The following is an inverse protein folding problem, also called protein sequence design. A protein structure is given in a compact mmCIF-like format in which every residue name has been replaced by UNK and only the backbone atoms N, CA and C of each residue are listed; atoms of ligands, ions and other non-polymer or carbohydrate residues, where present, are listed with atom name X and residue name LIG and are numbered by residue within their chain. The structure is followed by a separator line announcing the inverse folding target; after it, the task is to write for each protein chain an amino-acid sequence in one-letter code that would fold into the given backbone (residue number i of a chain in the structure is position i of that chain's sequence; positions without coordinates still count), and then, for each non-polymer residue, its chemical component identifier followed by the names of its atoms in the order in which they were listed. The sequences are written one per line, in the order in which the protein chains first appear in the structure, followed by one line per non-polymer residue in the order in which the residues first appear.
data_IF_554866628059
#
_entry.id   IF_554866628059
#
_cell.length_a   1.000
_cell.length_b   1.000
_cell.length_c   1.000
_cell.angle_alpha   90.00
_cell.angle_beta   90.00
_cell.angle_gamma   90.00
#
_symmetry.space_group_name_H-M   'P 1'
#
loop_
_entity.id
_entity.type
_entity.pdbx_description
1 polymer ?
#
# COMPACT_ATOMS: atom_id res chain seq x y z
N UNK A 1 20.72 -2.75 -8.70
CA UNK A 1 20.90 -1.35 -8.50
C UNK A 1 19.76 -0.31 -7.87
N UNK A 2 19.93 0.36 -6.88
CA UNK A 2 19.05 0.70 -6.11
C UNK A 2 17.99 1.75 -6.80
N UNK A 3 16.74 1.14 -6.92
CA UNK A 3 15.64 1.91 -6.76
C UNK A 3 15.49 3.77 -6.60
N UNK A 4 16.28 3.57 -5.57
CA UNK A 4 16.16 5.14 -4.94
C UNK A 4 17.02 5.73 -5.38
N UNK A 5 17.97 5.01 -6.17
CA UNK A 5 19.42 6.37 -7.44
C UNK A 5 18.43 7.64 -7.90
N UNK A 6 17.37 6.69 -8.32
CA UNK A 6 16.63 7.60 -9.38
C UNK A 6 16.04 8.49 -9.04
N UNK A 7 15.20 8.47 -7.59
CA UNK A 7 14.69 10.06 -6.70
C UNK A 7 15.48 11.00 -6.79
N UNK A 8 16.84 10.56 -6.98
CA UNK A 8 17.88 12.35 -7.07
C UNK A 8 18.41 12.54 -5.44
N UNK A 9 18.14 11.17 -4.71
CA UNK A 9 18.30 11.89 -2.81
C UNK A 9 19.74 11.04 -2.69
N UNK A 10 20.29 11.93 -1.84
CA UNK A 10 21.62 11.69 -0.60
C UNK A 10 22.11 10.29 -0.31
N UNK A 11 23.08 9.59 -0.20
CA UNK A 11 22.50 8.65 0.36
C UNK A 11 22.42 8.63 2.04
N UNK A 12 22.70 9.84 2.29
CA UNK A 12 22.24 10.67 3.86
C UNK A 12 20.82 10.57 4.11
N UNK A 13 20.07 11.08 3.03
CA UNK A 13 18.96 11.03 2.80
C UNK A 13 17.94 9.98 2.55
N UNK A 14 19.13 9.06 2.13
CA UNK A 14 18.29 7.76 1.93
C UNK A 14 18.47 6.71 3.23
N UNK A 15 19.24 7.12 4.08
CA UNK A 15 19.20 6.34 5.35
C UNK A 15 18.31 6.58 6.22
N UNK A 16 17.90 7.97 5.96
CA UNK A 16 16.54 8.66 6.73
C UNK A 16 15.23 7.98 6.45
N UNK A 17 15.31 7.79 4.83
CA UNK A 17 13.71 7.13 4.77
C UNK A 17 13.52 6.04 5.40
N UNK A 18 15.34 5.12 4.92
CA UNK A 18 15.29 3.56 5.78
C UNK A 18 14.68 3.49 6.91
N UNK A 19 15.07 4.90 8.06
CA UNK A 19 15.27 4.84 9.42
C UNK A 19 13.51 4.75 9.77
N UNK A 20 12.52 5.26 9.08
CA UNK A 20 11.31 5.62 9.12
C UNK A 20 10.57 4.55 8.54
N UNK A 21 11.11 3.14 8.32
CA UNK A 21 10.48 2.45 7.16
C UNK A 21 9.78 2.38 6.23
N UNK A 22 10.83 3.25 5.15
CA UNK A 22 10.83 3.63 3.65
C UNK A 22 11.15 2.08 3.37
N UNK A 23 10.83 1.38 2.68
CA UNK A 23 11.43 0.05 1.54
C UNK A 23 11.44 -0.17 0.66
N UNK A 24 10.41 0.76 0.01
CA UNK A 24 9.97 0.77 -1.24
C UNK A 24 10.24 2.30 -1.71
N UNK A 25 9.56 2.41 -3.52
CA UNK A 25 9.37 3.83 -3.72
C UNK A 25 8.22 3.95 -3.54
N UNK A 26 7.00 2.91 -3.77
CA UNK A 26 5.80 2.94 -3.09
C UNK A 26 5.07 3.77 -1.58
N UNK A 27 6.26 3.17 -0.72
CA UNK A 27 5.88 4.00 0.71
C UNK A 27 6.17 5.00 0.58
N UNK A 28 6.87 5.88 0.06
CA UNK A 28 6.60 7.17 -0.26
C UNK A 28 5.43 7.78 -0.71
N UNK A 29 4.73 6.93 -1.47
CA UNK A 29 3.45 7.17 -1.95
C UNK A 29 2.43 7.60 -0.27
N UNK A 30 2.90 6.84 0.28
CA UNK A 30 1.38 6.59 1.25
C UNK A 30 1.94 8.39 2.24
N UNK A 31 2.96 8.98 2.30
CA UNK A 31 3.17 10.17 2.67
C UNK A 31 2.78 11.93 2.35
N UNK A 32 2.52 12.37 2.82
CA UNK A 32 2.18 13.93 2.49
C UNK A 32 3.42 14.30 2.77
N UNK A 33 3.97 15.66 2.25
CA UNK A 33 5.31 16.11 2.42
C UNK A 33 5.55 16.69 3.88
N UNK A 34 4.37 16.98 4.88
CA UNK A 34 4.91 17.58 5.96
C UNK A 34 4.99 16.40 6.70
N UNK A 35 4.34 15.42 6.64
CA UNK A 35 4.78 13.84 7.47
C UNK A 35 6.11 13.36 7.42
N UNK A 36 6.41 13.52 5.90
CA UNK A 36 7.50 12.88 5.59
C UNK A 36 8.81 13.54 5.95
N UNK A 37 8.92 15.06 5.71
CA UNK A 37 9.72 15.58 6.25
C UNK A 37 9.91 16.11 8.20
N UNK A 38 8.86 15.70 8.60
CA UNK A 38 9.00 15.51 10.27
C UNK A 38 9.85 14.17 10.57
N UNK A 39 9.27 13.38 10.03
CA UNK A 39 9.71 11.79 10.51
C UNK A 39 11.27 11.33 9.45
N UNK A 40 11.82 11.95 8.51
CA UNK A 40 12.99 11.56 8.23
C UNK A 40 13.89 12.83 8.70
N UNK A 41 13.26 13.81 9.35
CA UNK A 41 14.50 15.16 9.87
C UNK A 41 14.72 15.87 8.30
N UNK A 42 13.89 16.04 7.55
CA UNK A 42 14.62 16.64 6.29
C UNK A 42 13.92 17.92 6.09
N UNK A 43 13.92 18.37 4.78
CA UNK A 43 13.17 20.10 4.59
C UNK A 43 12.54 19.54 3.61
N UNK A 44 10.68 20.06 4.40
CA UNK A 44 9.58 19.95 3.22
C UNK A 44 9.94 20.08 2.13
N UNK A 45 10.61 21.12 1.69
CA UNK A 45 10.56 20.87 -0.47
C UNK A 45 11.59 19.92 -0.78
N UNK A 46 12.41 19.18 0.35
CA UNK A 46 12.62 17.83 -0.08
C UNK A 46 12.33 16.62 -0.55
N UNK A 47 11.30 16.94 1.15
CA UNK A 47 10.41 15.84 1.01
C UNK A 47 9.21 15.89 -0.01
N UNK A 48 9.10 17.08 -0.69
CA UNK A 48 8.09 17.37 -1.74
C UNK A 48 8.64 16.79 -3.25
N UNK A 49 9.81 16.86 -3.37
CA UNK A 49 10.86 16.79 -4.33
C UNK A 49 10.82 15.15 -4.45
N UNK A 50 11.30 14.26 -3.28
CA UNK A 50 11.30 12.93 -3.73
C UNK A 50 9.66 12.45 -3.76
N UNK A 51 8.61 12.72 -3.36
CA UNK A 51 7.33 12.56 -3.55
C UNK A 51 7.19 12.54 -5.06
N UNK A 52 7.51 13.72 -5.39
CA UNK A 52 6.97 14.11 -6.53
C UNK A 52 7.60 13.06 -7.71
N UNK A 53 8.48 13.47 -7.31
CA UNK A 53 9.77 11.97 -8.17
C UNK A 53 9.75 10.71 -8.13
N UNK A 54 8.91 10.20 -6.51
CA UNK A 54 8.47 8.80 -6.33
C UNK A 54 7.39 8.94 -7.29
N UNK A 55 6.55 9.60 -7.36
CA UNK A 55 5.58 9.40 -8.39
C UNK A 55 5.85 9.24 -9.67
N UNK A 56 6.49 10.32 -10.12
CA UNK A 56 6.65 9.99 -11.73
C UNK A 56 7.49 8.43 -12.15
N UNK A 57 8.41 7.83 -10.79
CA UNK A 57 8.69 6.88 -11.33
C UNK A 57 7.55 5.82 -11.38
N UNK A 58 6.97 5.35 -9.98
CA UNK A 58 5.70 4.48 -10.20
C UNK A 58 4.77 4.63 -10.97
N UNK A 59 5.07 5.48 -12.01
CA UNK A 59 3.83 6.39 -13.06
C UNK A 59 3.02 4.86 -13.34
N UNK A 60 2.15 4.37 -12.46
CA UNK A 60 1.57 2.97 -13.03
C UNK A 60 -0.22 4.12 -12.74
N UNK A 61 -0.18 4.78 -13.68
CA UNK A 61 -1.71 4.99 -14.08
C UNK A 61 -1.83 5.32 -15.49
N UNK A 62 -2.04 4.31 -16.51
CA UNK A 62 -3.28 4.10 -17.47
C UNK A 62 -4.12 4.20 -16.25
N UNK A 63 -5.04 4.79 -16.99
CA UNK A 63 -6.12 5.56 -16.69
C UNK A 63 -7.00 4.23 -17.31
N UNK A 64 -7.83 3.40 -16.18
CA UNK A 64 -8.75 1.98 -16.55
C UNK A 64 -10.03 2.40 -16.58
N UNK A 65 -10.51 2.29 -17.67
CA UNK A 65 -12.20 1.97 -17.78
C UNK A 65 -12.74 1.21 -17.01
N UNK A 66 -13.72 0.89 -16.79
CA UNK A 66 -14.85 0.28 -15.71
C UNK A 66 -14.20 -1.62 -16.25
N UNK A 67 -14.22 -1.33 -17.35
CA UNK A 67 -14.12 -2.76 -18.36
C UNK A 67 -12.97 -3.29 -18.23
N UNK A 68 -11.82 -2.76 -18.55
CA UNK A 68 -10.42 -2.95 -18.32
C UNK A 68 -10.11 -3.42 -16.74
N UNK A 69 -10.47 -2.94 -15.56
CA UNK A 69 -10.62 -3.48 -14.19
C UNK A 69 -11.29 -3.97 -14.13
N UNK A 70 -12.65 -4.65 -14.93
CA UNK A 70 -13.51 -5.71 -14.46
C UNK A 70 -12.71 -7.04 -15.22
N UNK A 71 -12.32 -6.70 -16.24
CA UNK A 71 -11.37 -8.12 -16.61
C UNK A 71 -9.83 -8.76 -15.80
N UNK A 72 -9.48 -7.48 -15.17
CA UNK A 72 -8.35 -7.64 -14.25
C UNK A 72 -8.50 -8.84 -13.03
N UNK A 73 -9.78 -9.53 -13.12
CA UNK A 73 -10.12 -10.22 -11.96
C UNK A 73 -10.33 -9.69 -10.77
N UNK A 74 -10.64 -10.83 -9.69
CA UNK A 74 -10.72 -10.24 -8.20
C UNK A 74 -9.98 -12.03 -7.76
N UNK A 75 -8.96 -11.07 -6.68
CA UNK A 75 -8.44 -12.09 -5.93
C UNK A 75 -8.58 -12.75 -4.69
N UNK A 76 -9.21 -13.66 -3.79
CA UNK A 76 -9.54 -13.63 -2.62
C UNK A 76 -8.56 -15.07 -1.82
N UNK A 77 -8.41 -14.78 -0.78
CA UNK A 77 -8.04 -15.57 0.64
C UNK A 77 -9.27 -16.50 0.60
N UNK A 78 -8.81 -18.06 1.09
CA UNK A 78 -9.69 -18.86 1.70
C UNK A 78 -10.15 -18.32 3.24
N UNK A 79 -11.36 -18.48 3.25
CA UNK A 79 -11.98 -18.34 4.97
C UNK A 79 -11.64 -20.30 5.68
N UNK A 80 -11.06 -21.02 4.59
CA UNK A 80 -10.96 -22.62 5.24
C UNK A 80 -12.32 -23.39 5.29
N UNK A 81 -13.53 -22.55 5.20
CA UNK A 81 -14.75 -22.83 5.39
C UNK A 81 -15.23 -22.80 3.59
N UNK A 82 -15.71 -24.23 3.29
CA UNK A 82 -16.79 -23.61 1.92
C UNK A 82 -17.69 -22.86 2.43
N UNK A 83 -18.87 -23.81 2.44
CA UNK A 83 -20.18 -22.56 3.23
C UNK A 83 -20.32 -20.73 3.17
N UNK A 84 -18.64 -20.45 3.92
CA UNK A 84 -18.27 -19.35 4.00
C UNK A 84 -17.86 -18.42 2.86
N UNK A 85 -17.29 -19.41 2.29
CA UNK A 85 -16.58 -18.95 0.85
C UNK A 85 -17.34 -18.71 -0.30
N UNK A 86 -18.49 -19.48 -0.26
CA UNK A 86 -20.09 -19.66 -0.87
C UNK A 86 -20.37 -18.34 -0.81
N UNK A 87 -20.74 -17.97 0.47
CA UNK A 87 -21.54 -16.76 1.06
C UNK A 87 -21.08 -15.51 0.83
N UNK A 88 -19.77 -15.22 0.87
CA UNK A 88 -18.52 -14.26 0.19
C UNK A 88 -18.28 -14.48 -0.82
N UNK A 89 -19.09 -14.76 -1.95
CA UNK A 89 -18.73 -15.50 -3.03
C UNK A 89 -17.46 -15.50 -4.02
N UNK A 90 -16.61 -16.13 -3.44
CA UNK A 90 -15.39 -16.25 -3.18
C UNK A 90 -14.16 -16.51 -2.11
N UNK A 91 -14.51 -15.68 -1.46
CA UNK A 91 -13.46 -15.70 0.51
C UNK A 91 -13.49 -14.61 0.25
N UNK A 92 -12.56 -13.78 1.37
CA UNK A 92 -11.92 -12.55 1.38
C UNK A 92 -11.19 -11.88 0.15
N UNK A 93 -11.58 -10.68 -0.27
CA UNK A 93 -11.60 -10.10 -1.10
C UNK A 93 -10.15 -9.46 -1.26
N UNK A 94 -8.93 -9.91 -1.96
CA UNK A 94 -7.41 -9.11 -2.17
C UNK A 94 -8.06 -7.59 -2.28
N UNK A 95 -6.86 -6.90 -1.73
CA UNK A 95 -7.09 -5.03 -1.77
C UNK A 95 -8.52 -4.19 -1.52
N UNK A 96 -9.51 -5.17 -0.66
CA UNK A 96 -10.76 -4.62 0.21
C UNK A 96 -10.32 -4.82 1.22
N UNK A 97 -11.03 -3.85 2.66
CA UNK A 97 -10.74 -4.31 4.17
C UNK A 97 -11.99 -4.58 4.01
N UNK A 98 -12.17 -6.21 4.51
CA UNK A 98 -12.99 -6.74 5.07
C UNK A 98 -13.17 -6.73 6.92
N UNK A 99 -14.19 -6.55 7.49
CA UNK A 99 -14.76 -6.86 9.02
C UNK A 99 -15.45 -8.02 9.65
N UNK A 100 -15.20 -8.16 10.65
CA UNK A 100 -15.90 -9.09 11.04
C UNK A 100 -16.42 -9.13 12.42
N UNK A 101 -17.75 -8.70 12.51
CA UNK A 101 -18.53 -8.05 13.33
C UNK A 101 -19.25 -9.28 14.30
N UNK A 102 -19.79 -9.02 15.22
CA UNK A 102 -20.84 -10.52 16.05
C UNK A 102 -19.93 -10.14 17.83
N UNK A 103 -20.95 -11.04 18.28
CA UNK A 103 -20.96 -11.12 19.72
C UNK A 103 -19.66 -11.76 20.58
N UNK A 104 -19.36 -11.67 21.52
CA UNK A 104 -18.50 -12.50 21.85
C UNK A 104 -19.09 -14.03 22.33
N UNK A 105 -18.07 -14.72 21.92
CA UNK A 105 -17.94 -15.72 21.84
C UNK A 105 -18.10 -16.34 20.30
N UNK A 106 -18.79 -15.59 18.98
CA UNK A 106 -19.13 -15.90 17.65
C UNK A 106 -18.03 -16.19 16.65
N UNK A 107 -16.64 -16.67 17.16
CA UNK A 107 -15.85 -17.29 16.38
C UNK A 107 -14.88 -15.95 15.46
N UNK A 108 -14.79 -14.53 16.11
CA UNK A 108 -14.23 -14.05 15.39
C UNK A 108 -12.45 -13.89 14.94
N UNK A 109 -12.01 -14.25 16.56
CA UNK A 109 -10.64 -14.71 16.66
C UNK A 109 -10.25 -16.11 16.17
N UNK A 110 -10.90 -16.99 15.62
CA UNK A 110 -10.50 -18.43 15.36
C UNK A 110 -10.40 -18.39 13.56
N UNK A 111 -11.62 -17.08 12.84
CA UNK A 111 -11.29 -16.97 11.67
C UNK A 111 -9.92 -15.77 11.09
N UNK A 112 -9.49 -15.33 12.18
CA UNK A 112 -8.17 -14.81 12.01
C UNK A 112 -7.07 -14.79 12.59
#
# INVERSE_FOLDING_TARGET
MDEFSKLGVSAVTLKKLKQIGVESIEDLLMFNPEELSERAGISEETAFKIIRNARHLVKRRRVYSALELKKQGRVFFTTGCKALNDLLRGGIEVRAITEFVGEFGSGKTQIC
#
